data_IF_567714104602
#
_entry.id   IF_567714104602
#
_cell.length_a   1.000
_cell.length_b   1.000
_cell.length_c   1.000
_cell.angle_alpha   90.00
_cell.angle_beta   90.00
_cell.angle_gamma   90.00
#
_symmetry.space_group_name_H-M   'P 1'
#
loop_
_entity.id
_entity.type
_entity.pdbx_description
1 polymer ?
#
# COMPACT_ATOMS: atom_id res chain seq x y z
N UNK A 1 -15.28 -17.50 29.20
CA UNK A 1 -14.37 -17.23 28.48
C UNK A 1 -14.16 -16.81 27.04
N UNK A 2 -13.94 -15.66 27.81
CA UNK A 2 -13.32 -14.62 26.14
C UNK A 2 -12.56 -15.48 24.78
N UNK A 3 -13.25 -16.05 24.12
CA UNK A 3 -13.08 -16.36 22.48
C UNK A 3 -11.87 -15.11 22.00
N UNK A 4 -10.54 -15.72 22.51
CA UNK A 4 -9.35 -14.88 21.25
C UNK A 4 -10.06 -15.10 20.00
N UNK A 5 -10.52 -14.39 19.29
CA UNK A 5 -10.73 -14.06 18.33
C UNK A 5 -9.32 -14.29 17.38
N UNK A 6 -9.04 -15.51 16.30
CA UNK A 6 -7.92 -16.03 15.90
C UNK A 6 -7.24 -14.54 15.43
N UNK A 7 -6.26 -14.21 15.57
CA UNK A 7 -5.56 -13.23 14.75
C UNK A 7 -5.88 -13.31 13.09
N UNK A 8 -6.82 -12.37 12.75
CA UNK A 8 -7.14 -12.55 11.07
C UNK A 8 -5.51 -12.67 10.39
N UNK A 9 -5.12 -13.73 10.07
CA UNK A 9 -3.78 -13.74 9.52
C UNK A 9 -4.31 -14.06 7.80
N UNK A 10 -4.58 -12.48 7.52
CA UNK A 10 -5.46 -12.56 5.81
C UNK A 10 -4.40 -12.64 5.05
N UNK A 11 -5.36 -13.88 4.62
CA UNK A 11 -4.13 -14.49 3.36
C UNK A 11 -4.43 -13.64 1.86
N UNK A 12 -3.31 -12.89 1.80
CA UNK A 12 -3.15 -11.86 0.61
C UNK A 12 -3.36 -12.62 -0.38
N UNK A 13 -4.40 -12.50 -1.66
CA UNK A 13 -4.89 -12.43 -3.13
C UNK A 13 -5.28 -14.39 -3.01
N UNK A 14 -5.72 -14.70 -1.91
CA UNK A 14 -6.59 -16.04 -1.76
C UNK A 14 -8.19 -15.71 -2.92
N UNK A 15 -7.87 -14.48 -3.33
CA UNK A 15 -9.57 -14.13 -4.20
C UNK A 15 -9.14 -14.85 -5.72
N UNK A 16 -7.53 -15.06 -6.04
CA UNK A 16 -7.50 -15.32 -7.35
C UNK A 16 -6.74 -16.98 -7.16
N UNK A 17 -7.12 -17.49 -6.23
CA UNK A 17 -6.78 -18.79 -5.73
C UNK A 17 -5.24 -19.16 -5.65
N UNK A 18 -4.20 -18.31 -5.12
CA UNK A 18 -3.06 -18.44 -5.22
C UNK A 18 -2.15 -19.83 -4.94
N UNK A 19 -3.24 -19.87 -3.64
CA UNK A 19 -2.52 -21.32 -2.82
C UNK A 19 -3.40 -22.59 -2.86
N UNK A 20 -2.60 -23.57 -3.03
CA UNK A 20 -3.15 -24.84 -2.92
C UNK A 20 -4.57 -25.36 -2.07
N UNK A 21 -4.39 -24.76 -0.82
CA UNK A 21 -5.63 -24.64 -0.01
C UNK A 21 -6.59 -24.29 -0.23
N UNK A 22 -6.65 -23.15 -0.67
CA UNK A 22 -7.61 -22.06 -1.47
C UNK A 22 -8.51 -23.01 -2.29
N UNK A 23 -7.63 -23.27 -3.58
CA UNK A 23 -7.89 -24.42 -4.52
C UNK A 23 -8.95 -24.94 -4.14
N UNK A 24 -7.84 -25.89 -3.23
CA UNK A 24 -9.13 -26.96 -2.61
C UNK A 24 -10.45 -26.94 -1.83
N UNK A 25 -10.49 -25.79 -1.29
CA UNK A 25 -11.24 -25.47 -0.81
C UNK A 25 -12.67 -25.15 -1.56
N UNK A 26 -12.23 -24.05 -2.31
CA UNK A 26 -13.20 -23.68 -3.14
C UNK A 26 -13.46 -24.88 -4.84
N UNK A 27 -12.97 -25.44 -4.38
CA UNK A 27 -13.47 -26.55 -5.65
C UNK A 27 -14.72 -27.56 -4.72
N UNK A 28 -14.45 -27.15 -3.53
CA UNK A 28 -15.19 -28.13 -3.02
C UNK A 28 -16.51 -27.34 -3.07
N UNK A 29 -16.88 -26.08 -2.32
CA UNK A 29 -17.28 -24.99 -2.16
C UNK A 29 -18.58 -24.72 -3.49
N UNK A 30 -17.42 -24.28 -4.87
CA UNK A 30 -18.14 -24.65 -6.28
C UNK A 30 -17.61 -25.53 -7.42
N UNK A 31 -18.04 -26.98 -7.34
CA UNK A 31 -17.43 -27.92 -8.26
C UNK A 31 -18.09 -27.60 -9.33
N UNK A 32 -18.71 -27.19 -9.76
CA UNK A 32 -19.89 -26.98 -11.28
C UNK A 32 -18.92 -26.02 -11.64
N UNK A 33 -18.25 -24.67 -11.28
CA UNK A 33 -17.83 -23.58 -12.15
C UNK A 33 -16.11 -23.62 -11.06
N UNK A 34 -15.83 -24.23 -10.92
CA UNK A 34 -14.21 -24.64 -10.48
C UNK A 34 -13.97 -24.24 -11.67
N UNK A 35 -13.53 -25.15 -12.76
CA UNK A 35 -13.07 -24.54 -14.18
C UNK A 35 -13.15 -23.54 -14.59
N UNK A 36 -14.23 -22.32 -14.14
CA UNK A 36 -14.04 -21.22 -14.79
C UNK A 36 -13.05 -20.28 -13.66
N UNK A 37 -13.31 -20.60 -12.36
CA UNK A 37 -12.43 -19.78 -11.60
C UNK A 37 -10.79 -20.13 -11.44
N UNK A 38 -10.76 -21.33 -11.87
CA UNK A 38 -9.35 -21.86 -11.99
C UNK A 38 -8.60 -21.66 -13.72
N UNK A 39 -7.56 -20.63 -13.24
CA UNK A 39 -6.50 -20.14 -14.15
C UNK A 39 -5.05 -20.19 -13.91
N UNK A 40 -4.60 -21.29 -14.06
CA UNK A 40 -3.02 -21.80 -13.49
C UNK A 40 -2.56 -20.55 -14.45
N UNK A 41 -2.47 -20.36 -15.58
CA UNK A 41 -1.45 -19.40 -16.71
C UNK A 41 -1.57 -17.82 -15.82
N UNK A 42 -3.27 -17.14 -15.72
CA UNK A 42 -2.97 -16.15 -15.23
C UNK A 42 -2.56 -16.00 -13.84
N UNK A 43 -2.85 -17.12 -12.82
CA UNK A 43 -1.99 -17.08 -11.31
C UNK A 43 -0.38 -16.66 -11.52
N UNK A 44 0.41 -17.89 -12.28
CA UNK A 44 1.51 -17.30 -12.72
C UNK A 44 2.27 -16.27 -13.27
N UNK A 45 1.43 -15.69 -14.39
CA UNK A 45 1.55 -14.30 -14.66
C UNK A 45 1.33 -13.36 -13.69
N UNK A 46 0.36 -13.12 -12.81
CA UNK A 46 -0.13 -12.87 -11.46
C UNK A 46 0.95 -12.74 -10.42
N UNK A 47 1.95 -13.80 -10.36
CA UNK A 47 2.91 -14.24 -9.44
C UNK A 47 3.99 -13.22 -9.96
N UNK A 48 4.42 -13.53 -11.11
CA UNK A 48 5.32 -12.69 -12.00
C UNK A 48 5.45 -11.31 -12.02
N UNK A 49 4.47 -10.53 -11.68
CA UNK A 49 4.34 -9.19 -12.03
C UNK A 49 4.09 -8.80 -10.80
N UNK A 50 3.57 -9.70 -9.57
CA UNK A 50 3.29 -8.87 -8.30
C UNK A 50 4.68 -9.25 -7.17
N UNK A 51 5.25 -10.43 -7.81
CA UNK A 51 7.47 -10.73 -6.87
C UNK A 51 8.02 -9.60 -7.22
N UNK A 52 8.02 -8.88 -8.91
CA UNK A 52 8.29 -7.59 -9.51
C UNK A 52 7.85 -6.77 -8.68
N UNK A 53 7.23 -6.22 -8.27
CA UNK A 53 6.36 -5.18 -7.81
C UNK A 53 6.79 -5.36 -6.19
N UNK A 54 6.13 -5.96 -5.65
CA UNK A 54 7.13 -6.21 -4.19
C UNK A 54 8.56 -6.02 -3.94
N UNK A 55 9.15 -6.36 -4.90
CA UNK A 55 10.65 -6.11 -4.70
C UNK A 55 10.89 -5.25 -4.99
N UNK A 56 10.10 -4.18 -6.16
CA UNK A 56 10.74 -2.55 -6.40
C UNK A 56 10.10 -2.19 -5.17
N UNK A 57 9.02 -2.09 -4.57
CA UNK A 57 8.39 -1.67 -3.54
C UNK A 57 8.94 -1.29 -2.06
N UNK A 58 9.49 -2.54 -1.99
CA UNK A 58 10.37 -2.93 -0.52
C UNK A 58 12.12 -2.36 -0.93
N UNK A 59 12.59 -2.02 -2.52
CA UNK A 59 13.97 -1.45 -2.60
C UNK A 59 13.87 0.10 -2.21
N UNK A 60 12.52 0.56 -3.45
CA UNK A 60 12.27 1.94 -3.09
C UNK A 60 11.76 2.82 -1.66
N UNK A 61 11.07 1.89 -1.03
CA UNK A 61 11.19 2.28 0.52
C UNK A 61 11.82 2.17 1.71
N UNK A 62 12.92 1.50 1.58
CA UNK A 62 13.85 0.98 2.35
C UNK A 62 15.05 2.11 1.95
N UNK A 63 14.93 2.70 0.34
CA UNK A 63 15.91 3.54 0.39
C UNK A 63 15.39 4.91 0.62
N UNK A 64 14.49 4.82 0.39
CA UNK A 64 13.80 6.48 1.11
C UNK A 64 14.22 6.78 2.66
N UNK A 65 13.79 5.44 3.51
CA UNK A 65 13.71 5.43 4.56
C UNK A 65 14.89 5.63 5.12
N UNK A 66 15.77 5.57 4.08
CA UNK A 66 17.23 5.10 4.65
C UNK A 66 17.90 6.38 4.46
N UNK A 67 17.93 7.01 3.61
CA UNK A 67 18.00 8.31 2.82
C UNK A 67 17.61 9.84 4.21
N UNK A 68 16.41 9.54 4.22
CA UNK A 68 15.55 10.38 5.46
C UNK A 68 16.18 10.22 7.05
N UNK A 69 16.65 8.57 7.02
CA UNK A 69 17.14 7.99 8.63
C UNK A 69 18.54 8.87 8.62
N UNK A 70 19.86 8.82 7.21
CA UNK A 70 20.73 9.70 7.65
C UNK A 70 20.54 10.86 7.32
N UNK A 71 20.10 11.78 6.58
CA UNK A 71 19.39 12.93 7.17
C UNK A 71 19.01 13.56 7.96
N UNK A 72 18.23 12.78 8.95
CA UNK A 72 17.82 13.07 10.72
C UNK A 72 19.00 13.04 11.32
N UNK A 73 19.87 12.54 10.56
CA UNK A 73 20.98 11.72 12.22
C UNK A 73 21.68 12.73 11.93
N UNK A 74 22.22 12.71 10.90
CA UNK A 74 22.92 14.17 10.23
C UNK A 74 23.01 15.59 11.19
N UNK A 75 21.86 16.29 10.69
CA UNK A 75 20.86 17.35 11.57
C UNK A 75 21.01 17.00 12.68
N UNK A 76 20.63 16.07 13.80
CA UNK A 76 20.17 15.97 15.12
C UNK A 76 21.51 16.11 15.26
N UNK A 77 23.17 15.32 14.77
CA UNK A 77 24.40 15.78 15.65
C UNK A 77 24.84 16.90 15.57
N UNK A 78 24.37 17.59 14.27
CA UNK A 78 24.76 19.23 14.12
C UNK A 78 23.91 19.85 15.65
N UNK A 79 22.94 19.61 15.45
CA UNK A 79 21.87 20.13 16.64
C UNK A 79 22.19 20.02 17.93
N UNK A 80 22.82 19.13 18.47
CA UNK A 80 23.21 18.67 19.86
C UNK A 80 24.57 18.80 19.78
N UNK A 81 25.40 19.45 19.00
CA UNK A 81 26.68 19.88 19.33
C UNK A 81 26.75 21.34 20.26
N UNK A 82 25.65 21.84 20.55
CA UNK A 82 26.03 23.16 21.60
C UNK A 82 25.51 22.09 22.93
N UNK A 83 24.89 21.36 22.79
CA UNK A 83 24.33 20.72 24.36
C UNK A 83 25.40 20.13 24.58
N UNK A 84 26.43 18.87 23.88
CA UNK A 84 27.44 18.67 24.02
C UNK A 84 28.62 19.29 25.12
N UNK A 85 29.00 20.52 24.00
CA UNK A 85 29.92 21.83 24.86
C UNK A 85 29.11 22.31 25.93
N UNK A 86 27.56 22.74 26.34
CA UNK A 86 27.26 23.08 27.03
C UNK A 86 27.32 21.88 28.30
N UNK A 87 27.68 20.41 28.21
CA UNK A 87 27.41 19.72 29.31
C UNK A 87 28.77 19.59 29.93
N UNK A 88 30.01 19.76 28.59
CA UNK A 88 31.74 19.50 28.90
C UNK A 88 31.87 20.46 29.75
N UNK A 89 31.09 21.59 29.74
CA UNK A 89 30.75 22.86 30.76
C UNK A 89 30.99 23.12 32.13
N UNK A 90 30.12 21.78 32.53
CA UNK A 90 29.71 21.42 33.62
C UNK A 90 30.71 21.23 34.74
N UNK A 91 31.35 21.44 36.43
CA UNK A 91 31.97 21.87 36.72
C UNK A 91 31.49 20.16 37.68
N UNK A 92 32.80 19.23 37.63
CA UNK A 92 32.40 18.29 38.55
C UNK A 92 32.10 17.24 37.68
N UNK A 93 32.31 17.06 36.22
CA UNK A 93 32.36 15.96 35.15
C UNK A 93 33.08 14.73 35.68
N UNK A 94 33.25 13.97 35.43
CA UNK A 94 34.26 12.74 35.55
C UNK A 94 35.04 13.26 34.03
N UNK A 95 36.08 12.65 34.41
CA UNK A 95 36.87 12.79 33.26
C UNK A 95 36.89 11.88 32.07
N UNK A 96 35.69 10.57 33.28
CA UNK A 96 35.78 9.92 31.31
C UNK A 96 34.26 9.96 31.08
N UNK A 97 33.74 11.21 31.65
CA UNK A 97 32.46 11.51 30.49
C UNK A 97 32.51 12.54 29.89
N UNK A 98 33.97 13.26 30.35
CA UNK A 98 34.26 14.61 29.21
C UNK A 98 34.29 13.96 27.96
N UNK A 99 35.66 12.69 28.33
CA UNK A 99 36.33 12.41 26.78
C UNK A 99 35.17 11.44 26.12
N UNK A 100 34.44 11.24 27.25
CA UNK A 100 33.07 10.51 25.86
C UNK A 100 32.26 11.16 24.93
N UNK A 101 31.98 12.31 25.64
CA UNK A 101 31.42 13.58 25.27
C UNK A 101 32.45 14.22 24.07
N UNK A 102 33.84 14.20 24.14
CA UNK A 102 34.56 14.53 22.96
C UNK A 102 34.68 13.36 21.63
N UNK A 103 34.25 12.28 22.21
CA UNK A 103 34.43 10.93 21.29
C UNK A 103 33.02 11.28 20.28
N UNK A 104 31.98 11.66 20.89
CA UNK A 104 30.46 11.88 20.42
C UNK A 104 30.98 13.05 19.48
N UNK A 105 31.17 14.15 20.31
CA UNK A 105 31.61 15.61 18.91
C UNK A 105 32.71 14.97 17.53
N UNK A 106 33.42 14.51 17.79
CA UNK A 106 34.09 13.72 16.99
C UNK A 106 33.46 12.84 15.88
N UNK A 107 32.30 11.99 16.29
CA UNK A 107 31.75 11.39 15.07
C UNK A 107 30.78 12.14 14.62
N UNK A 108 30.28 13.94 15.08
CA UNK A 108 29.85 13.93 14.33
C UNK A 108 30.55 14.43 12.88
N UNK A 109 31.32 14.00 12.19
CA UNK A 109 32.03 14.49 11.18
C UNK A 109 30.84 13.00 10.13
N UNK A 110 30.90 12.31 11.28
CA UNK A 110 30.69 10.74 9.77
C UNK A 110 29.27 10.89 9.85
N UNK A 111 28.79 11.40 10.56
CA UNK A 111 27.62 11.75 10.52
C UNK A 111 26.60 13.04 9.43
N UNK A 112 27.67 13.78 9.62
CA UNK A 112 27.39 14.46 8.54
C UNK A 112 28.02 14.54 7.07
N UNK A 113 28.70 13.20 6.90
CA UNK A 113 29.23 12.64 5.55
C UNK A 113 28.12 11.75 5.12
N UNK A 114 27.57 10.64 6.59
CA UNK A 114 25.75 9.90 6.19
C UNK A 114 25.31 10.84 5.70
N UNK A 115 24.82 12.25 6.10
CA UNK A 115 23.91 13.44 5.79
C UNK A 115 23.87 13.39 4.05
N UNK A 116 25.28 13.78 3.83
CA UNK A 116 25.90 14.23 2.22
C UNK A 116 24.87 12.87 1.49
N UNK A 117 25.63 11.52 2.23
CA UNK A 117 25.08 10.26 1.29
C UNK A 117 23.75 10.06 1.05
N UNK A 118 22.86 10.55 2.32
CA UNK A 118 21.54 10.75 2.67
C UNK A 118 20.67 11.38 1.04
N UNK A 119 21.35 12.43 1.13
CA UNK A 119 20.67 14.18 0.21
C UNK A 119 21.41 13.47 -0.92
N UNK A 120 22.70 12.43 -1.55
CA UNK A 120 23.09 12.57 -2.92
C UNK A 120 22.01 11.00 -3.35
N UNK A 121 21.50 10.11 -2.33
CA UNK A 121 19.93 9.22 -2.30
C UNK A 121 19.22 9.89 -2.79
N UNK A 122 18.87 10.98 -2.05
CA UNK A 122 17.69 12.03 -2.28
C UNK A 122 17.31 12.36 -3.81
N UNK A 123 18.50 13.07 -4.04
CA UNK A 123 18.93 14.19 -5.43
C UNK A 123 19.19 12.87 -6.67
N UNK A 124 19.24 11.53 -5.85
CA UNK A 124 19.81 10.33 -7.29
C UNK A 124 18.34 9.74 -7.86
N UNK A 125 17.45 10.63 -7.73
CA UNK A 125 15.65 10.43 -8.02
C UNK A 125 15.58 9.38 -9.39
N UNK A 126 16.78 9.68 -10.53
CA UNK A 126 16.56 9.07 -11.71
C UNK A 126 17.02 7.08 -11.31
N UNK A 127 17.35 6.70 -10.47
CA UNK A 127 17.31 5.81 -10.00
C UNK A 127 16.09 4.85 -9.39
N UNK A 128 15.59 5.85 -8.81
CA UNK A 128 14.21 5.74 -7.52
C UNK A 128 13.78 5.76 -8.69
N UNK A 129 12.91 6.39 -9.89
CA UNK A 129 12.94 6.63 -11.01
C UNK A 129 11.89 5.27 -11.60
N UNK A 130 13.23 4.52 -11.86
CA UNK A 130 12.74 3.67 -12.97
C UNK A 130 12.75 2.39 -11.90
N UNK A 131 12.67 2.19 -11.01
CA UNK A 131 12.13 1.42 -9.51
C UNK A 131 10.97 1.46 -8.99
N UNK A 132 10.31 3.08 -9.01
CA UNK A 132 9.13 3.40 -8.89
C UNK A 132 8.14 3.04 -9.86
N UNK A 133 8.50 3.21 -11.20
CA UNK A 133 7.75 3.18 -12.37
C UNK A 133 7.82 1.59 -12.89
N UNK A 134 8.62 0.54 -12.46
CA UNK A 134 8.31 -0.91 -12.44
C UNK A 134 7.67 -1.34 -10.95
N UNK A 135 7.55 -0.89 -9.84
CA UNK A 135 6.84 -1.30 -8.85
C UNK A 135 4.85 -0.69 -9.52
N UNK A 136 5.06 0.65 -10.03
CA UNK A 136 3.61 0.80 -10.39
C UNK A 136 3.07 0.20 -11.50
N UNK A 137 4.05 -0.29 -12.36
CA UNK A 137 3.64 -0.86 -13.99
C UNK A 137 3.22 -2.65 -13.35
N UNK A 138 4.30 -3.29 -12.32
CA UNK A 138 3.76 -4.25 -12.04
C UNK A 138 2.94 -4.41 -11.05
N UNK A 139 2.08 -3.19 -10.12
CA UNK A 139 1.01 -3.01 -9.93
C UNK A 139 -0.34 -3.19 -10.44
N UNK A 140 -0.41 -2.05 -11.73
CA UNK A 140 -0.88 -2.45 -12.82
C UNK A 140 -1.57 -3.28 -13.72
N UNK A 141 -0.64 -4.03 -13.59
CA UNK A 141 -0.65 -5.74 -14.40
C UNK A 141 -0.99 -6.65 -13.52
N UNK A 142 -0.98 -6.20 -12.39
CA UNK A 142 -1.44 -6.88 -10.98
C UNK A 142 -2.95 -7.18 -10.81
N UNK A 143 -3.46 -5.95 -10.85
CA UNK A 143 -5.21 -5.37 -10.84
C UNK A 143 -5.54 -5.63 -12.01
N UNK A 144 -5.22 -5.55 -13.14
CA UNK A 144 -5.53 -5.78 -14.69
C UNK A 144 -5.85 -7.38 -14.57
N UNK A 145 -4.91 -8.23 -14.18
CA UNK A 145 -4.94 -9.46 -14.50
C UNK A 145 -6.32 -9.78 -13.58
N UNK A 146 -6.25 -9.08 -12.42
CA UNK A 146 -7.38 -9.65 -11.15
C UNK A 146 -9.11 -9.11 -12.01
N UNK A 147 -8.54 -7.78 -12.34
CA UNK A 147 -10.29 -7.53 -13.02
C UNK A 147 -10.33 -8.11 -14.22
N UNK A 148 -9.61 -8.83 -14.94
CA UNK A 148 -9.91 -9.21 -16.07
C UNK A 148 -10.39 -10.75 -15.93
N UNK A 149 -10.14 -11.21 -14.80
CA UNK A 149 -10.65 -12.56 -13.98
C UNK A 149 -11.94 -12.57 -13.91
N UNK A 150 -12.28 -11.17 -12.75
CA UNK A 150 -13.22 -11.59 -12.32
C UNK A 150 -14.41 -10.18 -13.25
N UNK A 151 -13.90 -9.81 -14.40
CA UNK A 151 -15.24 -9.30 -15.68
C UNK A 151 -15.31 -10.40 -16.52
N UNK A 152 -14.51 -11.80 -16.22
CA UNK A 152 -14.68 -13.04 -17.04
C UNK A 152 -16.08 -13.75 -16.67
N UNK A 153 -16.12 -13.84 -15.07
CA UNK A 153 -17.61 -13.94 -14.62
C UNK A 153 -18.77 -13.45 -14.93
N UNK A 154 -18.44 -12.22 -15.52
CA UNK A 154 -19.68 -10.95 -15.59
C UNK A 154 -20.13 -10.70 -17.58
N UNK A 155 -19.05 -10.83 -17.85
CA UNK A 155 -19.06 -11.20 -19.47
C UNK A 155 -19.13 -12.04 -20.55
N UNK A 156 -18.71 -13.42 -19.81
CA UNK A 156 -19.24 -14.54 -20.98
C UNK A 156 -19.95 -15.31 -20.82
N UNK A 157 -21.05 -14.90 -19.94
CA UNK A 157 -22.38 -15.59 -19.56
C UNK A 157 -22.60 -16.77 -20.06
N UNK A 158 -22.82 -16.32 -21.63
CA UNK A 158 -23.35 -17.47 -22.72
C UNK A 158 -21.93 -19.55 -22.77
N UNK A 159 -20.50 -18.83 -22.80
CA UNK A 159 -20.12 -19.58 -22.57
C UNK A 159 -19.71 -20.21 -21.34
N UNK A 160 -19.83 -19.18 -20.27
CA UNK A 160 -20.00 -20.10 -18.95
C UNK A 160 -20.57 -21.69 -18.60
N UNK A 161 -22.06 -20.42 -19.21
CA UNK A 161 -23.15 -21.73 -18.80
C UNK A 161 -22.89 -22.77 -20.12
N UNK A 162 -22.48 -22.85 -21.19
CA UNK A 162 -22.39 -23.91 -22.15
C UNK A 162 -21.31 -24.74 -21.14
N UNK A 163 -20.09 -24.28 -21.09
CA UNK A 163 -18.77 -25.20 -19.94
C UNK A 163 -19.59 -25.64 -19.45
N UNK A 164 -20.54 -25.36 -18.60
CA UNK A 164 -21.50 -26.51 -17.53
C UNK A 164 -22.33 -27.39 -17.98
N UNK A 165 -22.97 -27.32 -19.20
CA UNK A 165 -23.38 -28.26 -20.12
C UNK A 165 -22.79 -29.65 -19.66
N UNK A 166 -23.33 -30.78 -18.60
CA UNK A 166 -22.77 -31.90 -18.47
C UNK A 166 -23.32 -33.17 -19.80
N UNK A 167 -24.27 -32.60 -20.59
CA UNK A 167 -24.13 -33.47 -21.78
C UNK A 167 -23.18 -33.62 -22.64
N UNK A 168 -22.61 -32.56 -22.75
CA UNK A 168 -20.61 -32.50 -23.49
C UNK A 168 -20.17 -32.41 -22.98
N UNK A 169 -19.33 -33.51 -23.12
CA UNK A 169 -18.08 -34.14 -22.33
C UNK A 169 -16.54 -33.00 -22.62
N UNK A 170 -16.87 -32.33 -23.63
CA UNK A 170 -15.62 -31.62 -23.77
C UNK A 170 -16.00 -29.92 -23.70
N UNK A 171 -17.48 -29.94 -23.39
CA UNK A 171 -17.96 -28.64 -22.89
C UNK A 171 -16.63 -27.60 -21.86
N UNK A 172 -15.94 -27.80 -21.03
CA UNK A 172 -15.20 -27.69 -20.50
C UNK A 172 -14.05 -27.21 -21.00
N UNK A 173 -13.44 -28.34 -21.49
CA UNK A 173 -12.40 -28.86 -22.48
C UNK A 173 -12.16 -26.88 -23.60
N UNK A 174 -13.99 -27.12 -23.85
CA UNK A 174 -13.93 -25.73 -25.16
C UNK A 174 -13.67 -24.66 -24.48
N UNK A 175 -13.98 -24.25 -23.33
CA UNK A 175 -13.98 -23.39 -22.52
C UNK A 175 -12.63 -22.64 -22.32
N UNK A 176 -12.11 -23.62 -22.14
CA UNK A 176 -10.51 -23.82 -21.63
C UNK A 176 -9.73 -22.98 -22.69
N UNK A 177 -9.79 -23.37 -23.97
CA UNK A 177 -9.21 -23.33 -25.09
C UNK A 177 -9.71 -21.91 -25.72
N UNK A 178 -11.03 -21.60 -25.36
CA UNK A 178 -11.83 -20.08 -25.90
C UNK A 178 -10.85 -19.13 -24.69
N UNK A 179 -10.55 -19.61 -23.66
CA UNK A 179 -10.11 -18.69 -22.40
C UNK A 179 -8.91 -18.69 -22.79
N UNK A 180 -8.21 -19.32 -23.00
CA UNK A 180 -6.82 -19.20 -23.49
C UNK A 180 -6.46 -18.42 -24.73
N UNK A 181 -7.46 -18.37 -25.43
CA UNK A 181 -7.14 -17.58 -26.62
C UNK A 181 -7.40 -15.94 -26.18
N UNK A 182 -8.52 -15.37 -25.85
CA UNK A 182 -9.10 -14.31 -24.76
C UNK A 182 -7.69 -13.97 -23.59
N UNK A 183 -7.60 -14.30 -23.33
CA UNK A 183 -6.03 -14.35 -21.98
C UNK A 183 -4.58 -13.70 -22.79
N UNK A 184 -4.65 -14.68 -23.88
CA UNK A 184 -3.34 -14.39 -24.76
C UNK A 184 -3.83 -12.61 -26.02
N UNK A 185 -5.01 -12.61 -25.98
CA UNK A 185 -5.31 -11.47 -26.61
C UNK A 185 -5.12 -10.36 -25.32
N UNK A 186 -5.50 -10.83 -24.47
CA UNK A 186 -5.29 -9.83 -23.54
C UNK A 186 -3.97 -9.36 -22.72
N UNK A 187 -2.98 -10.74 -22.89
CA UNK A 187 -1.44 -9.73 -22.72
C UNK A 187 -0.91 -9.41 -23.95
N UNK A 188 -1.21 -9.52 -24.89
CA UNK A 188 -0.62 -9.15 -26.29
C UNK A 188 -1.20 -7.75 -26.04
N UNK A 189 -2.14 -7.15 -25.31
CA UNK A 189 -2.95 -5.93 -25.78
C UNK A 189 -1.80 -4.60 -23.82
N UNK A 190 -1.74 -5.33 -23.60
CA UNK A 190 -1.09 -5.11 -22.06
C UNK A 190 0.46 -5.45 -21.98
N UNK A 191 1.62 -5.96 -22.07
CA UNK A 191 2.83 -6.46 -22.13
C UNK A 191 3.10 -5.74 -23.13
N UNK A 192 4.28 -4.75 -22.20
CA UNK A 192 5.60 -3.51 -23.14
C UNK A 192 4.38 -2.72 -22.99
N UNK A 193 3.50 -2.46 -22.38
CA UNK A 193 2.71 -0.83 -22.86
C UNK A 193 2.21 -0.35 -21.33
N UNK A 194 2.88 -1.05 -20.32
CA UNK A 194 2.28 -0.83 -19.02
C UNK A 194 2.55 0.69 -18.38
N UNK A 195 3.56 1.07 -19.29
CA UNK A 195 4.23 2.64 -19.53
C UNK A 195 3.32 3.48 -19.51
N UNK A 196 3.17 3.47 -20.62
CA UNK A 196 2.01 4.32 -21.59
C UNK A 196 0.41 4.47 -21.05
N UNK A 197 -0.10 3.32 -20.72
CA UNK A 197 -1.30 3.16 -19.61
C UNK A 197 -0.93 3.33 -18.33
N UNK A 198 -0.12 3.59 -17.88
CA UNK A 198 0.41 4.17 -16.78
C UNK A 198 0.00 5.55 -16.38
N UNK A 199 0.59 5.96 -17.56
CA UNK A 199 0.42 7.72 -17.92
C UNK A 199 -0.81 8.23 -18.12
N UNK A 200 -1.34 7.38 -18.91
CA UNK A 200 -2.67 7.56 -19.74
C UNK A 200 -3.45 7.44 -18.31
N UNK A 201 -3.60 6.28 -17.36
CA UNK A 201 -4.36 6.36 -16.01
C UNK A 201 -3.73 7.70 -15.14
N UNK A 202 -2.56 8.92 -15.13
CA UNK A 202 -2.28 9.60 -14.31
C UNK A 202 -3.22 10.59 -14.43
N UNK A 203 -2.86 10.85 -16.09
CA UNK A 203 -3.51 12.24 -16.30
C UNK A 203 -4.62 12.58 -17.20
N UNK A 204 -5.03 11.70 -17.63
CA UNK A 204 -6.58 11.17 -17.98
C UNK A 204 -7.73 10.87 -16.25
N UNK A 205 -7.82 11.37 -15.30
CA UNK A 205 -8.93 11.37 -13.98
C UNK A 205 -10.10 10.64 -14.79
N UNK A 206 -10.56 10.89 -16.08
CA UNK A 206 -11.52 11.26 -16.81
C UNK A 206 -11.70 10.29 -17.27
N UNK A 207 -10.95 8.84 -17.74
CA UNK A 207 -10.82 7.31 -18.68
C UNK A 207 -11.36 6.58 -18.04
N UNK A 208 -12.81 6.34 -18.66
CA UNK A 208 -13.77 6.03 -18.15
C UNK A 208 -13.62 3.87 -18.14
N UNK A 209 -14.15 3.80 -16.76
CA UNK A 209 -14.21 1.93 -17.20
C UNK A 209 -13.96 1.51 -18.40
N UNK A 210 -13.49 0.64 -18.86
CA UNK A 210 -13.42 -0.37 -20.24
C UNK A 210 -13.18 -1.66 -19.62
N UNK A 211 -14.25 -2.40 -20.58
CA UNK A 211 -14.33 -3.83 -20.26
C UNK A 211 -13.22 -4.47 -20.89
N UNK A 212 -12.24 -5.39 -20.39
CA UNK A 212 -11.10 -5.78 -20.88
C UNK A 212 -11.53 -7.60 -21.37
N UNK A 213 -12.91 -7.33 -22.02
CA UNK A 213 -13.21 -8.56 -22.40
C UNK A 213 -14.29 -7.70 -23.88
N UNK A 214 -13.79 -7.95 -25.08
CA UNK A 214 -14.36 -7.95 -26.26
C UNK A 214 -15.35 -8.82 -26.51
N UNK A 215 -16.44 -8.57 -27.15
CA UNK A 215 -17.63 -9.10 -27.43
C UNK A 215 -18.22 -9.67 -25.97
N UNK A 216 -18.72 -9.26 -24.74
CA UNK A 216 -19.38 -9.68 -24.08
C UNK A 216 -20.64 -9.95 -24.36
N UNK A 217 -21.28 -11.05 -23.43
CA UNK A 217 -21.84 -12.35 -23.53
C UNK A 217 -22.84 -12.50 -22.06
N UNK A 218 -24.06 -12.32 -22.33
CA UNK A 218 -24.64 -12.24 -21.28
C UNK A 218 -25.25 -13.06 -20.63
N UNK A 219 -25.65 -13.99 -19.74
CA UNK A 219 -26.20 -15.04 -19.06
C UNK A 219 -27.72 -15.50 -19.79
N UNK A 220 -28.01 -16.15 -19.99
CA UNK A 220 -29.16 -16.79 -20.52
C UNK A 220 -30.85 -16.39 -19.14
N UNK A 221 -31.58 -16.00 -19.78
CA UNK A 221 -32.30 -15.89 -18.68
C UNK A 221 -32.78 -17.04 -17.46
N UNK A 222 -32.81 -18.56 -18.15
CA UNK A 222 -32.96 -19.67 -17.24
C UNK A 222 -31.58 -20.13 -16.69
N UNK A 223 -30.03 -19.45 -16.88
CA UNK A 223 -29.20 -20.11 -16.75
C UNK A 223 -29.04 -20.57 -15.83
N UNK A 224 -28.58 -21.82 -14.98
CA UNK A 224 -28.14 -22.88 -14.14
C UNK A 224 -26.56 -22.53 -13.22
N UNK A 225 -25.96 -22.10 -14.29
CA UNK A 225 -24.39 -21.53 -13.57
C UNK A 225 -24.58 -19.84 -13.07
N UNK A 226 -25.56 -19.36 -13.47
CA UNK A 226 -25.56 -18.10 -13.23
C UNK A 226 -25.97 -18.14 -11.21
N UNK A 227 -26.90 -18.51 -10.26
CA UNK A 227 -26.47 -18.68 -9.49
C UNK A 227 -25.41 -18.97 -8.41
N UNK A 228 -24.99 -20.16 -9.55
CA UNK A 228 -23.25 -20.33 -8.50
C UNK A 228 -22.11 -19.59 -9.14
N UNK A 229 -22.54 -18.96 -9.91
CA UNK A 229 -21.04 -17.92 -10.40
C UNK A 229 -21.32 -16.65 -9.59
N UNK A 230 -22.73 -16.08 -9.35
CA UNK A 230 -23.49 -15.08 -8.13
C UNK A 230 -22.99 -15.14 -6.67
N UNK A 231 -22.93 -16.49 -6.30
CA UNK A 231 -22.00 -16.67 -4.78
C UNK A 231 -20.89 -16.74 -4.91
N UNK A 232 -20.05 -17.72 -6.04
CA UNK A 232 -18.95 -17.11 -6.25
C UNK A 232 -17.90 -16.08 -6.09
N UNK A 233 -18.58 -15.40 -7.10
CA UNK A 233 -18.05 -13.78 -7.34
C UNK A 233 -18.12 -13.20 -5.37
N UNK A 234 -19.61 -13.14 -4.92
CA UNK A 234 -19.19 -12.68 -3.82
C UNK A 234 -18.15 -13.41 -3.06
N UNK A 235 -17.93 -14.51 -2.83
CA UNK A 235 -17.35 -14.90 -1.79
C UNK A 235 -15.71 -14.30 -1.59
N UNK A 236 -15.73 -14.91 -3.65
CA UNK A 236 -13.75 -14.35 -4.15
C UNK A 236 -13.69 -13.34 -4.29
N UNK A 237 -14.98 -12.20 -4.35
CA UNK A 237 -14.64 -10.70 -5.00
C UNK A 237 -14.83 -9.63 -3.59
N UNK A 238 -16.14 -9.89 -3.70
CA UNK A 238 -16.88 -8.94 -2.67
C UNK A 238 -16.47 -8.95 -1.26
N UNK A 239 -16.09 -9.85 -0.74
CA UNK A 239 -16.12 -10.43 0.83
C UNK A 239 -14.68 -9.89 0.90
N UNK A 240 -14.09 -10.57 -0.01
CA UNK A 240 -12.55 -10.22 0.17
C UNK A 240 -11.93 -9.10 -0.11
N UNK A 241 -12.66 -8.03 -1.05
CA UNK A 241 -12.20 -6.81 -0.77
C UNK A 241 -12.46 -5.99 0.31
N UNK A 242 -13.94 -6.23 1.04
CA UNK A 242 -14.48 -6.19 1.99
C UNK A 242 -13.60 -6.37 3.12
N UNK A 243 -12.82 -7.44 3.47
CA UNK A 243 -11.98 -7.84 4.29
C UNK A 243 -10.84 -7.36 4.25
N UNK A 244 -10.52 -6.81 3.17
CA UNK A 244 -9.43 -6.75 2.59
C UNK A 244 -8.54 -5.05 3.23
N UNK A 245 -10.14 -4.09 2.20
CA UNK A 245 -9.81 -3.01 2.63
C UNK A 245 -10.14 -2.79 4.26
N UNK A 246 -10.57 -3.63 5.53
CA UNK A 246 -10.92 -3.67 6.59
C UNK A 246 -9.89 -3.82 7.17
N UNK A 247 -8.88 -4.98 7.02
CA UNK A 247 -7.79 -5.32 7.15
C UNK A 247 -6.21 -3.95 7.36
N UNK A 248 -6.53 -3.53 6.38
CA UNK A 248 -5.84 -2.01 6.07
C UNK A 248 -5.73 -0.77 6.60
N UNK A 249 -7.25 -1.27 7.46
CA UNK A 249 -7.63 -0.21 8.20
C UNK A 249 -7.02 -0.52 9.56
N UNK A 250 -6.70 -1.59 10.13
CA UNK A 250 -6.79 -2.25 11.28
C UNK A 250 -5.92 -1.14 12.70
N UNK A 251 -6.50 -0.97 13.63
CA UNK A 251 -5.89 0.19 14.10
C UNK A 251 -4.70 -0.37 15.20
N UNK A 252 -4.73 -1.43 14.81
CA UNK A 252 -3.71 -2.43 15.69
C UNK A 252 -2.39 -3.23 14.88
N UNK A 253 -1.41 -3.48 15.85
CA UNK A 253 -0.11 -4.47 14.78
C UNK A 253 0.65 -4.80 16.02
N UNK A 254 0.85 -5.93 15.73
CA UNK A 254 1.90 -6.91 16.42
C UNK A 254 3.23 -6.74 15.32
N UNK A 255 3.43 -6.13 14.86
CA UNK A 255 4.28 -5.47 13.94
C UNK A 255 5.56 -5.17 14.38
N UNK A 256 6.78 -5.47 14.20
CA UNK A 256 7.99 -4.50 15.62
C UNK A 256 8.04 -3.44 14.86
N UNK A 257 8.95 -2.51 16.11
CA UNK A 257 8.42 -0.95 15.54
C UNK A 257 10.19 -0.42 14.42
N UNK A 258 10.81 -1.58 14.07
CA UNK A 258 11.83 -0.94 13.61
C UNK A 258 11.19 -1.27 11.96
N UNK A 259 10.17 -1.85 11.49
CA UNK A 259 9.26 -2.58 10.50
C UNK A 259 8.32 -1.25 10.25
N UNK A 260 8.38 -0.13 10.06
CA UNK A 260 7.23 1.02 9.88
C UNK A 260 6.52 0.67 8.75
N UNK A 261 6.84 0.18 7.61
CA UNK A 261 6.67 -0.19 5.98
C UNK A 261 5.82 -1.37 6.43
N UNK A 262 5.72 -2.21 7.51
CA UNK A 262 4.56 -3.52 7.80
C UNK A 262 3.14 -2.95 8.57
N UNK A 263 3.68 -1.68 8.95
CA UNK A 263 1.98 -1.18 9.51
C UNK A 263 1.32 -0.80 8.95
N UNK A 264 -0.41 -0.99 9.49
CA UNK A 264 -1.23 -0.90 8.95
C UNK A 264 -1.14 0.86 8.56
N UNK A 265 -1.65 1.25 7.97
CA UNK A 265 -1.71 3.08 7.45
C UNK A 265 -2.11 3.47 8.12
N UNK A 266 -3.37 3.35 9.39
CA UNK A 266 -4.10 3.42 10.04
C UNK A 266 -2.62 4.01 11.15
N UNK A 267 -2.27 2.63 11.93
CA UNK A 267 -1.75 3.02 12.65
C UNK A 267 -0.65 4.07 12.04
N UNK A 268 0.10 3.69 11.05
CA UNK A 268 1.57 4.82 10.53
C UNK A 268 1.33 6.07 10.39
N UNK A 269 -0.11 6.35 10.61
CA UNK A 269 -0.64 7.87 10.19
C UNK A 269 -0.71 8.15 11.60
N UNK A 270 -1.24 7.65 13.04
CA UNK A 270 -1.70 8.02 14.15
C UNK A 270 0.21 8.46 14.68
N UNK A 271 0.44 7.23 14.90
CA UNK A 271 2.42 7.28 15.49
C UNK A 271 3.00 8.15 14.70
N UNK A 272 3.10 8.60 13.42
CA UNK A 272 3.71 9.97 13.20
C UNK A 272 3.13 11.30 13.64
N UNK A 273 1.71 11.11 13.23
CA UNK A 273 1.00 12.17 13.90
C UNK A 273 1.53 12.43 14.96
N UNK A 274 1.12 11.80 15.91
CA UNK A 274 1.46 11.47 17.18
C UNK A 274 3.14 12.07 17.75
N UNK A 275 3.80 11.71 16.98
CA UNK A 275 5.15 12.28 17.23
C UNK A 275 5.89 13.70 16.82
N UNK A 276 4.72 13.87 15.88
CA UNK A 276 5.13 15.10 14.86
C UNK A 276 4.62 16.66 16.15
N UNK A 277 3.22 15.86 16.49
CA UNK A 277 1.99 16.64 17.52
C UNK A 277 3.64 17.05 18.42
N UNK A 278 3.97 15.67 19.01
CA UNK A 278 4.91 15.44 20.52
C UNK A 278 6.01 17.23 20.10
N UNK A 279 7.07 16.18 18.98
CA UNK A 279 8.07 17.36 18.85
C UNK A 279 7.72 18.72 18.19
N UNK A 280 6.73 19.15 17.65
CA UNK A 280 5.81 20.88 17.66
C UNK A 280 5.59 21.28 19.38
N UNK A 281 5.44 20.59 20.06
CA UNK A 281 5.05 21.46 21.50
C UNK A 281 6.33 21.10 22.23
N UNK A 282 6.86 19.73 22.08
CA UNK A 282 8.55 20.15 22.38
C UNK A 282 9.28 21.25 22.04
N UNK A 283 9.06 21.55 20.85
CA UNK A 283 10.34 22.81 20.82
C UNK A 283 9.53 24.24 20.70
N UNK A 284 8.36 24.22 20.77
CA UNK A 284 7.68 25.51 21.78
C UNK A 284 7.91 25.75 22.99
N UNK A 285 7.69 24.61 23.99
CA UNK A 285 7.99 24.64 25.23
C UNK A 285 9.38 25.34 25.36
N UNK A 286 10.47 24.22 24.00
CA UNK A 286 12.20 24.65 24.70
C UNK A 286 11.72 26.29 24.57
N UNK A 287 11.39 26.81 23.15
CA UNK A 287 11.39 28.21 22.95
C UNK A 287 10.68 29.29 23.85
N UNK A 288 9.75 28.89 24.24
CA UNK A 288 8.64 29.53 25.49
C UNK A 288 9.84 29.81 26.38
N UNK A 289 10.47 28.37 26.75
CA UNK A 289 11.80 28.43 28.15
C UNK A 289 12.46 29.67 27.66
N UNK A 290 13.24 29.31 26.42
CA UNK A 290 14.09 30.41 26.38
C UNK A 290 13.84 31.82 26.51
N UNK A 291 12.77 32.19 25.93
CA UNK A 291 11.80 33.52 26.37
C UNK A 291 12.08 34.10 27.56
N UNK A 292 11.06 33.45 28.41
CA UNK A 292 11.01 33.84 29.80
C UNK A 292 12.73 33.27 30.59
N UNK A 293 13.14 32.48 29.98
CA UNK A 293 15.07 32.75 30.51
C UNK A 293 15.36 33.84 30.43
N UNK A 294 15.30 34.03 29.25
CA UNK A 294 15.91 36.27 28.96
C UNK A 294 14.94 37.06 30.19
N UNK A 295 13.41 37.30 29.75
CA UNK A 295 13.26 37.60 30.75
C UNK A 295 13.94 37.84 32.32
N UNK A 296 13.45 36.92 32.77
CA UNK A 296 13.69 36.41 34.37
C UNK A 296 15.18 36.09 34.48
N UNK A 297 15.95 36.55 33.41
CA UNK A 297 17.50 36.47 33.49
C UNK A 297 18.43 35.58 34.23
N UNK A 298 17.83 34.46 34.29
CA UNK A 298 18.04 33.60 34.23
C UNK A 298 19.63 32.74 33.78
N UNK A 299 20.51 32.08 35.00
CA UNK A 299 21.98 31.85 34.00
C UNK A 299 22.07 30.90 32.76
N UNK A 300 20.90 30.53 32.67
CA UNK A 300 20.42 29.48 31.51
C UNK A 300 19.93 30.27 30.13
N UNK A 301 19.89 31.19 30.38
CA UNK A 301 19.34 32.32 29.53
C UNK A 301 20.49 31.99 28.22
N UNK A 302 21.33 32.53 28.24
CA UNK A 302 22.30 32.66 27.66
C UNK A 302 23.21 31.19 26.88
N UNK A 303 22.51 29.94 27.50
CA UNK A 303 22.94 28.77 27.08
C UNK A 303 22.18 28.41 25.58
N UNK A 304 23.15 27.99 24.57
CA UNK A 304 22.69 27.41 23.24
C UNK A 304 21.84 26.36 23.28
N UNK A 305 22.06 25.23 24.51
CA UNK A 305 21.60 24.24 25.00
C UNK A 305 20.33 24.53 24.42
N UNK A 306 19.31 25.30 24.87
CA UNK A 306 18.16 25.12 24.78
C UNK A 306 17.44 25.78 23.42
N UNK A 307 18.49 26.17 22.41
CA UNK A 307 17.83 26.25 21.30
C UNK A 307 17.75 25.68 20.14
N UNK A 308 19.41 24.19 21.04
CA UNK A 308 19.58 23.22 20.00
C UNK A 308 18.95 22.03 20.72
N UNK A 309 18.16 22.39 21.94
CA UNK A 309 17.00 21.09 22.10
C UNK A 309 15.65 21.18 20.70
N UNK A 310 15.42 22.23 20.66
CA UNK A 310 14.59 23.28 19.79
C UNK A 310 14.65 22.35 18.28
N UNK A 311 15.48 22.79 18.17
CA UNK A 311 16.19 22.31 16.42
C UNK A 311 15.86 21.32 16.89
N UNK A 312 16.55 20.17 17.77
CA UNK A 312 16.34 18.68 17.42
C UNK A 312 15.16 18.21 17.44
N UNK A 313 14.12 18.64 17.80
CA UNK A 313 12.89 18.58 18.11
C UNK A 313 11.93 18.72 16.49
N UNK A 314 12.31 20.24 16.04
CA UNK A 314 11.95 20.16 14.74
C UNK A 314 12.57 19.84 13.67
N UNK A 315 14.32 19.04 13.60
CA UNK A 315 14.16 17.94 12.95
C UNK A 315 13.60 16.25 12.90
N UNK A 316 13.13 16.05 14.32
CA UNK A 316 12.38 14.87 14.35
C UNK A 316 11.02 14.84 13.45
N UNK A 317 10.89 15.98 13.52
CA UNK A 317 9.61 16.71 13.32
C UNK A 317 9.38 16.47 11.48
N UNK A 318 10.59 16.81 11.24
CA UNK A 318 10.60 16.89 9.91
C UNK A 318 10.93 15.79 9.10
N UNK A 319 11.45 14.94 9.80
CA UNK A 319 11.85 13.57 9.56
C UNK A 319 11.07 12.65 9.55
N UNK A 320 9.26 12.69 10.66
CA UNK A 320 8.28 11.83 10.78
C UNK A 320 7.26 12.10 9.07
N UNK A 321 7.56 14.02 9.16
CA UNK A 321 6.65 14.46 7.96
C UNK A 321 7.36 13.63 6.62
N UNK A 322 8.39 13.79 6.62
CA UNK A 322 8.92 12.82 5.13
C UNK A 322 9.27 11.60 5.07
N UNK A 323 8.43 11.28 6.16
CA UNK A 323 8.14 9.84 5.91
C UNK A 323 7.00 9.20 5.55
N UNK A 324 6.03 9.93 6.39
CA UNK A 324 4.43 9.87 6.15
C UNK A 324 4.55 10.29 4.57
N UNK A 325 5.58 11.64 3.96
CA UNK A 325 4.87 11.82 2.79
C UNK A 325 5.24 11.19 1.63
N UNK A 326 6.61 10.32 2.13
CA UNK A 326 7.50 9.56 1.16
C UNK A 326 6.62 8.44 1.05
N UNK A 327 5.61 7.69 1.71
CA UNK A 327 5.01 6.67 2.10
C UNK A 327 4.15 6.59 1.38
N UNK A 328 3.02 7.84 1.47
CA UNK A 328 1.79 8.64 0.72
C UNK A 328 0.95 8.05 2.17
N UNK A 329 1.40 8.11 3.42
CA UNK A 329 0.19 7.12 3.96
C UNK A 329 -0.93 8.18 4.62
N UNK A 330 -1.17 9.18 4.47
CA UNK A 330 -2.22 9.87 4.42
C UNK A 330 -3.67 9.79 3.26
N UNK A 331 -2.61 10.08 1.90
CA UNK A 331 -3.50 9.51 1.03
C UNK A 331 -4.21 8.39 0.69
N UNK A 332 -3.00 7.40 1.13
CA UNK A 332 -3.49 5.67 1.25
C UNK A 332 -4.48 5.49 2.48
N UNK A 333 -4.10 5.87 3.62
CA UNK A 333 -5.61 6.09 4.75
C UNK A 333 -6.96 6.52 4.28
N UNK A 334 -6.92 7.88 3.55
CA UNK A 334 -7.92 8.05 2.84
C UNK A 334 -8.30 7.28 1.72
N UNK A 335 -7.42 6.82 1.27
CA UNK A 335 -8.32 6.01 -0.23
C UNK A 335 -8.64 4.81 0.61
N UNK A 336 -8.30 4.27 1.32
CA UNK A 336 -8.73 2.95 1.80
C UNK A 336 -10.39 3.05 2.38
N UNK A 337 -9.94 4.20 3.68
CA UNK A 337 -11.69 4.64 4.37
C UNK A 337 -12.53 4.65 2.80
N UNK A 338 -12.60 5.51 2.13
CA UNK A 338 -13.12 5.58 1.05
C UNK A 338 -13.56 4.32 0.02
N UNK A 339 -12.33 3.55 -0.53
CA UNK A 339 -12.96 2.28 -0.84
C UNK A 339 -13.32 1.36 0.36
N UNK A 340 -12.98 0.95 1.43
CA UNK A 340 -13.87 0.35 1.98
C UNK A 340 -15.17 0.85 2.38
N UNK A 341 -15.76 1.96 2.46
CA UNK A 341 -17.24 2.26 2.29
C UNK A 341 -18.15 1.87 1.12
N UNK A 342 -17.09 2.13 0.02
CA UNK A 342 -18.23 1.86 -1.22
C UNK A 342 -18.28 0.28 -1.12
N UNK A 343 -17.06 -0.65 -0.68
CA UNK A 343 -17.77 -1.99 -1.24
C UNK A 343 -18.19 -3.05 -0.19
N UNK A 344 -18.35 -2.00 1.25
CA UNK A 344 -19.35 -2.22 2.31
C UNK A 344 -20.41 -2.40 1.42
N UNK A 345 -21.07 -1.47 1.12
CA UNK A 345 -21.84 -0.49 0.46
C UNK A 345 -23.14 -1.11 -0.95
N UNK A 346 -21.58 -2.18 -1.59
CA UNK A 346 -22.09 -2.41 -3.06
C UNK A 346 -22.34 -4.30 -1.98
N UNK A 347 -21.52 -4.98 -1.24
CA UNK A 347 -21.83 -6.09 -0.58
C UNK A 347 -23.06 -6.18 -0.02
N UNK A 348 -23.27 -5.24 0.80
CA UNK A 348 -25.03 -5.33 1.75
C UNK A 348 -25.90 -4.83 0.81
N UNK A 349 -25.57 -4.30 -0.63
CA UNK A 349 -26.55 -4.17 -1.46
C UNK A 349 -26.97 -4.98 -2.52
N UNK A 350 -25.79 -6.15 -2.68
CA UNK A 350 -25.28 -7.52 -3.42
C UNK A 350 -26.41 -8.65 -2.36
N UNK A 351 -26.27 -8.54 -1.09
CA UNK A 351 -26.98 -9.32 -0.03
C UNK A 351 -28.33 -9.13 0.15
N UNK A 352 -29.22 -7.87 0.15
CA UNK A 352 -30.08 -7.42 0.15
C UNK A 352 -31.02 -7.76 -1.19
N UNK A 353 -30.40 -7.56 -2.40
CA UNK A 353 -31.07 -8.07 -3.29
C UNK A 353 -31.38 -9.30 -3.99
N UNK A 354 -32.70 -9.78 -3.98
CA UNK A 354 -32.91 -11.08 -4.85
C UNK A 354 -32.60 -11.19 -5.95
N UNK A 355 -32.89 -9.54 -7.06
CA UNK A 355 -32.73 -9.27 -8.31
C UNK A 355 -31.21 -10.27 -8.83
N UNK A 356 -31.57 -10.78 -10.09
CA UNK A 356 -30.19 -11.61 -10.27
C UNK A 356 -29.36 -10.61 -11.38
N UNK A 357 -30.40 -9.21 -12.14
CA UNK A 357 -29.50 -8.68 -12.95
C UNK A 357 -29.40 -7.19 -12.10
N UNK A 358 -30.09 -6.99 -11.00
CA UNK A 358 -29.46 -5.96 -10.32
C UNK A 358 -27.88 -6.89 -10.04
N UNK A 359 -27.55 -7.94 -9.09
CA UNK A 359 -26.57 -8.91 -8.74
C UNK A 359 -25.59 -8.43 -9.71
N UNK A 360 -25.96 -8.56 -11.05
CA UNK A 360 -25.21 -8.51 -12.38
C UNK A 360 -24.14 -7.26 -12.26
N UNK A 361 -25.46 -6.02 -12.25
CA UNK A 361 -24.73 -5.26 -12.12
C UNK A 361 -24.03 -4.45 -10.73
N UNK A 362 -24.12 -4.88 -9.67
CA UNK A 362 -23.31 -4.77 -8.70
C UNK A 362 -21.85 -5.28 -8.75
N UNK A 363 -21.81 -6.72 -9.46
CA UNK A 363 -20.60 -6.72 -9.43
C UNK A 363 -19.79 -6.12 -10.74
N UNK A 364 -20.23 -5.24 -11.50
CA UNK A 364 -19.58 -4.27 -12.95
C UNK A 364 -19.30 -3.08 -11.79
N UNK A 365 -20.17 -2.66 -10.70
CA UNK A 365 -20.19 -1.67 -10.04
C UNK A 365 -18.87 -2.13 -9.49
N UNK A 366 -18.50 -2.89 -8.52
CA UNK A 366 -17.56 -3.74 -7.93
C UNK A 366 -16.22 -3.73 -8.90
N UNK A 367 -15.94 -3.74 -10.17
CA UNK A 367 -15.12 -4.07 -10.86
C UNK A 367 -14.64 -2.55 -11.09
N UNK A 368 -15.51 -1.31 -11.18
CA UNK A 368 -15.62 -0.10 -11.72
C UNK A 368 -14.69 0.87 -10.58
N UNK A 369 -15.58 0.47 -9.01
CA UNK A 369 -14.66 0.51 -7.74
C UNK A 369 -13.36 0.45 -7.75
N UNK A 370 -13.00 -1.12 -8.30
CA UNK A 370 -11.85 -1.49 -7.98
C UNK A 370 -10.82 -0.15 -8.90
N UNK A 371 -11.29 -0.53 -10.17
CA UNK A 371 -10.32 0.20 -11.05
C UNK A 371 -10.14 1.78 -10.57
N UNK A 372 -11.15 2.61 -9.86
CA UNK A 372 -11.35 3.96 -9.36
C UNK A 372 -10.07 3.74 -8.15
N UNK A 373 -10.20 2.64 -7.32
CA UNK A 373 -9.50 3.04 -6.51
C UNK A 373 -8.12 2.50 -6.88
N UNK A 374 -7.96 1.80 -7.72
CA UNK A 374 -6.04 1.89 -8.45
C UNK A 374 -5.79 2.66 -8.90
N UNK A 375 -6.73 3.65 -9.94
CA UNK A 375 -5.99 5.11 -10.09
C UNK A 375 -6.13 5.67 -9.15
N UNK A 376 -6.62 5.78 -8.06
CA UNK A 376 -6.34 6.82 -6.82
C UNK A 376 -5.07 6.44 -6.46
N UNK A 377 -4.63 5.03 -6.21
CA UNK A 377 -3.39 4.28 -5.58
C UNK A 377 -2.30 5.28 -7.05
N UNK A 378 -2.26 4.86 -8.11
CA UNK A 378 -1.26 4.92 -9.03
C UNK A 378 -0.92 6.54 -8.59
N UNK A 379 -2.11 7.33 -8.91
CA UNK A 379 -1.65 8.82 -8.51
C UNK A 379 -0.87 9.03 -7.82
N UNK A 380 -1.42 9.00 -6.39
CA UNK A 380 -0.99 9.11 -4.78
C UNK A 380 0.61 8.42 -4.85
N UNK A 381 0.89 7.51 -5.08
CA UNK A 381 1.88 7.05 -5.64
C UNK A 381 3.03 7.23 -6.23
N UNK A 382 2.05 8.02 -7.58
CA UNK A 382 3.03 8.42 -8.73
C UNK A 382 4.11 9.99 -7.83
N UNK A 383 2.70 10.64 -7.81
CA UNK A 383 3.73 12.05 -6.80
C UNK A 383 3.91 11.76 -5.39
N UNK A 384 3.91 10.58 -4.94
CA UNK A 384 4.74 10.93 -3.75
C UNK A 384 6.39 10.57 -3.89
N UNK A 385 6.88 11.89 -2.69
CA UNK A 385 8.60 11.82 -2.64
C UNK A 385 9.17 11.92 -1.43
N UNK A 386 9.76 11.10 -0.91
CA UNK A 386 10.50 11.30 0.47
C UNK A 386 11.32 12.39 0.67
N UNK A 387 11.45 13.29 0.13
CA UNK A 387 12.26 14.38 0.17
C UNK A 387 11.97 15.53 -1.15
N UNK A 388 11.55 16.84 -0.65
CA UNK A 388 11.05 17.65 -1.31
C UNK A 388 12.30 18.64 -1.87
#
# INVERSE_FOLDING_TARGET
MATVEPALDHKYNDDLLAHHEDQAAIKVLFPEVFHVLDHPELRAEFATYNGLSNGAKRFVHRLGLVAVGLAALALMSSAMTPILKAVEGVPGLSESAAKTLRVMQEWSIYLEVAGLVGAAIALGGLWIGEKKKRWLEGRLMTEKLRAWHFQTLIHRGKEIEASCDRSNPNAVKEYQEKRAKWFTAFLQQHRGKLDSQLHELIDSPETQYASLHEHASSYPPDSKALPVVLEAYKALRLRHQADYAAHKLQKDTNQPFWAPHRWPTSVLKERLGSLSSFCIIGALLASAYVVLAHFGQWPLADSPAMPAVSLCFLVLNVTARGIMDGLAVREESQRYVDYSGEVRYLLTRYEATGNRAERLQIMQDMERAAVEELKGFLRAHYEAKFIV
#
